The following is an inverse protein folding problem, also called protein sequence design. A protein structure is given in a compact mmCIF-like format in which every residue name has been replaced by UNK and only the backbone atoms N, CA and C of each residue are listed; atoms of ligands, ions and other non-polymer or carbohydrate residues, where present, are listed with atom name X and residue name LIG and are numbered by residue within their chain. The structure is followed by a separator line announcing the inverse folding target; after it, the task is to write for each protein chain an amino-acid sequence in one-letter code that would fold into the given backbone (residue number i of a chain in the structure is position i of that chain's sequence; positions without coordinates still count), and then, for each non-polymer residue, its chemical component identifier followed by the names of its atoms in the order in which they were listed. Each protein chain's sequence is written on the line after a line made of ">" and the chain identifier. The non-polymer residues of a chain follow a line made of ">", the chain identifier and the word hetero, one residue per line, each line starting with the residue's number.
data_IF_464538197006
#
_entry.id   IF_464538197006
#
_cell.length_a   1.000
_cell.length_b   1.000
_cell.length_c   1.000
_cell.angle_alpha   90.00
_cell.angle_beta   90.00
_cell.angle_gamma   90.00
#
_symmetry.space_group_name_H-M   'P 1'
#
loop_
_entity.id
_entity.type
_entity.pdbx_description
1 polymer ?
#
# COMPACT_ATOMS: atom_id res chain seq x y z
N UNK A 1 40.27 -2.32 -20.85
CA UNK A 1 39.65 -1.56 -19.60
C UNK A 1 38.85 -0.90 -19.23
N UNK A 2 38.42 -2.38 -18.20
CA UNK A 2 36.55 -1.96 -17.50
C UNK A 2 36.64 -0.94 -17.29
N UNK A 3 35.59 0.20 -17.58
CA UNK A 3 34.76 1.47 -17.23
C UNK A 3 34.03 0.52 -16.22
N UNK A 4 34.63 0.85 -14.52
CA UNK A 4 34.22 0.54 -13.49
C UNK A 4 32.28 1.15 -13.59
N UNK A 5 31.73 1.01 -13.47
CA UNK A 5 30.12 1.66 -13.04
C UNK A 5 30.30 2.28 -11.79
N UNK A 6 30.96 3.47 -12.02
CA UNK A 6 30.35 4.92 -11.40
C UNK A 6 29.16 4.88 -10.67
N UNK A 7 29.32 4.43 -9.41
CA UNK A 7 28.35 4.24 -8.29
C UNK A 7 27.33 5.43 -8.71
N UNK A 8 26.24 5.23 -9.00
CA UNK A 8 24.45 5.58 -9.58
C UNK A 8 24.40 6.11 -8.39
N UNK A 9 24.86 7.03 -7.45
CA UNK A 9 24.55 7.57 -5.89
C UNK A 9 25.10 9.07 -6.20
N UNK A 10 24.97 9.55 -7.20
CA UNK A 10 24.75 11.03 -7.38
C UNK A 10 23.89 11.47 -8.04
N UNK A 11 23.05 10.65 -8.51
CA UNK A 11 21.71 10.71 -9.52
C UNK A 11 20.50 11.06 -8.78
N UNK A 12 20.68 10.48 -7.21
CA UNK A 12 19.43 10.44 -7.01
C UNK A 12 18.66 12.21 -6.31
N UNK A 13 19.86 13.14 -6.15
CA UNK A 13 19.80 14.52 -5.10
C UNK A 13 20.03 15.17 -5.80
N UNK A 14 19.95 16.16 -7.28
CA UNK A 14 20.41 17.32 -7.78
C UNK A 14 20.94 18.53 -6.60
N UNK A 15 20.55 18.75 -5.45
CA UNK A 15 21.53 19.12 -3.74
C UNK A 15 22.10 17.90 -3.16
N UNK A 16 23.07 18.19 -3.02
CA UNK A 16 23.77 17.59 -2.02
C UNK A 16 23.11 18.11 -0.57
N UNK A 17 22.61 18.87 0.05
CA UNK A 17 21.71 19.28 1.14
C UNK A 17 20.60 18.90 1.01
N UNK A 18 20.07 17.79 0.37
CA UNK A 18 18.96 16.84 0.25
C UNK A 18 19.31 15.32 0.62
N UNK A 19 20.14 14.89 0.73
CA UNK A 19 21.12 13.60 0.96
C UNK A 19 21.00 13.85 2.88
N UNK A 20 19.97 12.78 3.58
CA UNK A 20 19.68 12.32 4.56
C UNK A 20 21.25 12.64 5.88
N UNK A 21 21.81 12.25 5.40
CA UNK A 21 23.10 12.45 6.25
C UNK A 21 24.10 13.50 6.86
N UNK A 22 23.82 14.34 5.73
CA UNK A 22 24.01 15.93 5.90
C UNK A 22 22.88 16.57 6.41
N UNK A 23 21.94 16.46 5.91
CA UNK A 23 20.81 17.49 6.64
C UNK A 23 20.27 17.24 7.54
N UNK A 24 20.40 15.99 8.53
CA UNK A 24 19.24 15.36 9.31
C UNK A 24 19.78 14.89 10.39
N UNK A 25 21.94 14.68 10.21
CA UNK A 25 22.54 14.86 11.30
C UNK A 25 22.73 15.99 12.30
N UNK A 26 23.30 15.99 13.66
CA UNK A 26 23.17 17.69 14.39
C UNK A 26 24.61 17.81 14.03
N UNK A 27 24.36 19.49 13.47
CA UNK A 27 25.87 19.62 13.42
C UNK A 27 26.72 19.96 13.90
N UNK A 28 26.71 19.77 15.51
CA UNK A 28 27.47 19.65 17.05
C UNK A 28 26.88 18.52 18.30
N UNK A 29 27.55 18.27 19.02
CA UNK A 29 27.21 17.71 19.58
C UNK A 29 28.54 17.72 21.18
N UNK A 30 27.14 17.47 22.50
CA UNK A 30 28.06 18.23 23.38
C UNK A 30 28.73 17.33 24.18
N UNK A 31 30.01 17.60 24.45
CA UNK A 31 31.16 16.66 25.16
C UNK A 31 30.66 15.74 26.45
N UNK A 32 29.39 15.86 26.93
CA UNK A 32 28.70 15.44 28.28
C UNK A 32 28.14 14.22 27.44
N UNK A 33 27.73 13.79 26.63
CA UNK A 33 27.12 13.34 24.95
C UNK A 33 25.49 13.91 25.39
N UNK A 34 25.16 14.84 26.22
CA UNK A 34 23.68 15.39 26.06
C UNK A 34 23.58 15.23 24.56
N UNK A 35 21.77 15.25 24.23
CA UNK A 35 21.44 15.04 23.12
C UNK A 35 21.54 16.55 22.51
N UNK A 36 21.78 16.83 21.11
CA UNK A 36 21.38 18.05 20.99
C UNK A 36 20.08 18.34 20.64
N UNK A 37 19.84 19.44 20.64
CA UNK A 37 17.95 20.02 20.56
C UNK A 37 18.05 20.24 18.49
N UNK A 38 16.58 20.02 18.22
CA UNK A 38 16.46 19.70 16.96
C UNK A 38 16.29 21.51 16.51
N UNK A 39 17.75 21.60 15.16
CA UNK A 39 17.63 22.68 14.35
C UNK A 39 16.65 22.98 13.92
N UNK A 40 16.11 24.45 13.57
CA UNK A 40 15.25 25.02 13.61
C UNK A 40 14.34 24.48 12.45
N UNK A 41 14.86 23.80 11.22
CA UNK A 41 14.02 23.15 10.47
C UNK A 41 13.72 21.62 10.38
N UNK A 42 14.31 21.21 11.57
CA UNK A 42 14.22 19.66 11.55
C UNK A 42 13.21 19.32 12.23
N UNK A 43 12.75 20.02 13.28
CA UNK A 43 11.13 19.77 13.77
C UNK A 43 10.08 20.01 12.79
N UNK A 44 10.47 20.64 11.93
CA UNK A 44 8.88 20.91 10.94
C UNK A 44 9.40 20.18 9.80
N UNK A 45 10.21 19.24 9.22
CA UNK A 45 10.29 18.49 8.72
C UNK A 45 10.07 17.14 9.47
N UNK A 46 10.04 17.15 10.46
CA UNK A 46 9.86 15.58 11.12
C UNK A 46 7.83 15.80 10.80
N UNK A 47 7.46 16.61 11.52
CA UNK A 47 6.18 16.75 11.74
C UNK A 47 5.44 16.13 10.03
N UNK A 48 6.09 17.29 8.83
CA UNK A 48 5.71 17.14 8.02
C UNK A 48 5.96 15.80 7.27
N UNK A 49 6.96 15.23 7.94
CA UNK A 49 7.17 13.42 7.50
C UNK A 49 5.95 12.71 8.10
N UNK A 50 5.61 13.18 9.49
CA UNK A 50 4.40 12.35 10.04
C UNK A 50 2.94 12.70 9.56
N UNK A 51 2.88 13.64 8.82
CA UNK A 51 1.54 14.32 8.50
C UNK A 51 1.37 13.31 6.87
N UNK A 52 2.73 13.28 6.53
CA UNK A 52 2.66 12.46 5.02
C UNK A 52 1.98 11.02 4.87
N UNK A 53 2.79 10.41 6.22
CA UNK A 53 3.09 8.91 7.08
C UNK A 53 1.13 8.67 6.77
N UNK A 54 1.14 9.60 7.56
CA UNK A 54 -0.43 9.37 8.23
C UNK A 54 -1.59 9.15 7.48
N UNK A 55 -1.03 10.35 6.20
CA UNK A 55 -2.27 10.43 4.71
C UNK A 55 -1.90 9.32 4.50
N UNK A 56 -0.65 8.31 3.76
CA UNK A 56 -0.53 7.36 2.83
C UNK A 56 -1.09 6.38 3.67
N UNK A 57 -0.92 6.37 5.13
CA UNK A 57 -1.71 5.02 5.63
C UNK A 57 -3.46 5.13 5.69
N UNK A 58 -3.70 6.10 6.03
CA UNK A 58 -4.80 6.60 5.58
C UNK A 58 -5.38 5.79 4.24
N UNK A 59 -5.23 6.03 3.02
CA UNK A 59 -5.23 6.29 1.96
C UNK A 59 -5.05 4.44 1.35
N UNK A 60 -4.41 3.98 1.93
CA UNK A 60 -4.03 2.65 1.77
C UNK A 60 -5.05 2.02 2.39
N UNK A 61 -5.41 2.16 3.43
CA UNK A 61 -6.71 1.66 4.57
C UNK A 61 -7.58 1.81 4.02
N UNK A 62 -8.39 2.86 2.88
CA UNK A 62 -9.41 3.05 2.24
C UNK A 62 -9.47 2.03 1.16
N UNK A 63 -8.18 1.90 0.65
CA UNK A 63 -8.50 1.07 -0.51
C UNK A 63 -8.55 -0.52 -0.55
N UNK A 64 -7.97 -1.09 0.82
CA UNK A 64 -7.78 -2.27 1.06
C UNK A 64 -9.25 -2.70 1.84
N UNK A 65 -9.97 -1.46 2.35
CA UNK A 65 -11.30 -1.21 2.61
C UNK A 65 -12.16 -1.91 0.95
N UNK A 66 -12.04 -0.91 0.38
CA UNK A 66 -13.07 -0.91 -0.54
C UNK A 66 -12.65 -2.18 -1.39
N UNK A 67 -11.56 -2.63 -1.48
CA UNK A 67 -11.59 -4.36 -2.68
C UNK A 67 -12.29 -5.42 -1.65
N UNK A 68 -12.26 -5.23 -0.07
CA UNK A 68 -13.30 -6.22 0.62
C UNK A 68 -14.19 -5.77 0.08
N UNK A 69 -14.51 -4.71 0.29
CA UNK A 69 -16.18 -4.55 0.29
C UNK A 69 -16.89 -4.95 -1.45
N UNK A 70 -15.83 -4.36 -2.90
CA UNK A 70 -15.75 -5.11 -3.74
C UNK A 70 -16.31 -6.92 -4.23
N UNK A 71 -15.43 -7.92 -3.10
CA UNK A 71 -15.30 -8.20 -3.08
C UNK A 71 -16.26 -9.41 -2.49
N UNK A 72 -16.96 -8.82 -0.97
CA UNK A 72 -17.91 -9.41 -0.35
C UNK A 72 -19.49 -9.12 -1.27
N UNK A 73 -19.40 -7.80 -2.56
CA UNK A 73 -20.70 -7.66 -3.04
C UNK A 73 -20.82 -8.20 -3.87
N UNK A 74 -19.99 -9.31 -4.49
CA UNK A 74 -19.74 -9.96 -5.95
C UNK A 74 -20.06 -11.42 -5.46
N UNK A 75 -19.55 -12.14 -4.19
CA UNK A 75 -19.36 -12.97 -3.21
C UNK A 75 -21.39 -13.13 -2.95
N UNK A 76 -21.74 -12.26 -2.66
CA UNK A 76 -23.05 -11.60 -1.93
C UNK A 76 -24.33 -12.14 -3.45
N UNK A 77 -24.16 -11.12 -4.39
CA UNK A 77 -24.57 -11.36 -5.90
C UNK A 77 -24.55 -13.06 -6.44
N UNK A 78 -23.35 -14.11 -5.82
CA UNK A 78 -23.25 -15.03 -6.75
C UNK A 78 -24.48 -16.27 -6.09
N UNK A 79 -23.99 -15.48 -4.27
CA UNK A 79 -25.11 -16.30 -3.28
C UNK A 79 -26.37 -15.75 -3.49
N UNK A 80 -26.52 -15.02 -3.78
CA UNK A 80 -28.22 -14.60 -4.28
C UNK A 80 -28.73 -15.24 -5.56
N UNK A 81 -27.77 -15.21 -6.57
CA UNK A 81 -28.20 -15.69 -7.94
C UNK A 81 -28.62 -17.26 -7.69
N UNK A 82 -27.51 -18.07 -7.07
CA UNK A 82 -27.39 -19.52 -6.82
C UNK A 82 -29.20 -19.53 -5.53
N UNK A 83 -29.36 -18.53 -4.70
CA UNK A 83 -30.13 -19.03 -4.05
C UNK A 83 -31.52 -19.17 -4.78
N UNK A 84 -31.90 -17.70 -5.55
CA UNK A 84 -32.65 -18.09 -6.74
C UNK A 84 -32.80 -19.22 -7.61
N UNK A 85 -31.46 -19.52 -8.17
CA UNK A 85 -31.73 -20.87 -9.53
C UNK A 85 -32.03 -22.42 -8.22
N UNK A 86 -31.47 -22.26 -6.93
CA UNK A 86 -32.59 -23.64 -6.16
C UNK A 86 -33.82 -23.08 -5.42
N UNK A 87 -34.23 -22.21 -5.71
CA UNK A 87 -35.80 -21.98 -5.67
C UNK A 87 -36.56 -22.34 -6.88
N UNK A 88 -36.12 -22.30 -8.15
CA UNK A 88 -36.91 -22.31 -9.35
C UNK A 88 -37.44 -23.83 -9.33
N UNK A 89 -38.53 -24.04 -9.49
CA UNK A 89 -39.26 -25.23 -10.08
C UNK A 89 -38.55 -25.85 -10.71
N UNK A 90 -38.75 -26.88 -11.25
CA UNK A 90 -38.41 -27.66 -12.32
C UNK A 90 -38.97 -27.16 -13.48
N UNK A 91 -38.45 -27.19 -14.95
CA UNK A 91 -38.96 -26.71 -15.74
C UNK A 91 -39.92 -27.44 -16.34
N UNK A 92 -41.24 -27.38 -16.79
CA UNK A 92 -42.37 -28.66 -16.95
C UNK A 92 -42.21 -28.12 -18.87
N UNK A 93 -42.43 -30.09 -19.61
CA UNK A 93 -42.09 -30.36 -20.62
C UNK A 93 -40.79 -31.18 -20.67
N UNK A 94 -40.77 -32.65 -20.84
CA UNK A 94 -39.79 -33.41 -20.90
C UNK A 94 -38.69 -33.54 -21.58
N UNK A 95 -37.47 -32.54 -20.89
CA UNK A 95 -36.48 -33.10 -21.24
C UNK A 95 -35.31 -33.36 -20.40
N UNK A 96 -35.54 -34.97 -20.22
CA UNK A 96 -34.53 -35.45 -19.39
C UNK A 96 -33.10 -34.67 -19.02
N UNK A 97 -33.09 -34.88 -17.45
CA UNK A 97 -31.80 -34.62 -16.79
C UNK A 97 -30.62 -35.41 -17.45
N UNK A 98 -29.80 -35.08 -18.72
CA UNK A 98 -28.56 -35.80 -18.80
C UNK A 98 -27.59 -35.46 -17.97
N UNK A 99 -27.32 -36.64 -17.03
CA UNK A 99 -26.31 -36.77 -15.95
C UNK A 99 -25.03 -36.99 -16.80
N UNK A 100 -24.18 -35.41 -16.55
CA UNK A 100 -23.00 -35.98 -17.11
C UNK A 100 -21.65 -36.12 -16.31
N UNK A 101 -21.30 -37.36 -16.61
CA UNK A 101 -20.66 -38.28 -16.28
C UNK A 101 -19.07 -37.59 -16.84
N UNK A 102 -18.75 -37.21 -15.60
CA UNK A 102 -17.04 -37.01 -16.17
C UNK A 102 -16.54 -37.39 -15.16
N UNK A 103 -15.68 -38.49 -15.04
CA UNK A 103 -14.26 -39.33 -14.99
C UNK A 103 -13.10 -38.59 -14.29
#
# INVERSE_FOLDING_TARGET
>A
LGLEPKRRISAIFHNPNTTSALRDGPDYSFRDHRPTPYGVMQYKRICQSIEHTSAIIRCNKEIDLALQLEKNRVEEHQAEVQSILGKKLKPKGGKEEVKSKNS
#
